data_IF_851603977142
#
_entry.id   IF_851603977142
#
_cell.length_a   1.000
_cell.length_b   1.000
_cell.length_c   1.000
_cell.angle_alpha   90.00
_cell.angle_beta   90.00
_cell.angle_gamma   90.00
#
_symmetry.space_group_name_H-M   'P 1'
#
loop_
_entity.id
_entity.type
_entity.pdbx_description
1 polymer ?
#
# COMPACT_ATOMS: atom_id res chain seq x y z
N UNK A 1 -8.79 4.06 -0.61
CA UNK A 1 -7.98 3.62 -1.62
C UNK A 1 -7.49 5.07 -2.37
N UNK A 2 -6.12 4.90 -2.12
CA UNK A 2 -5.77 5.88 -3.18
C UNK A 2 -4.69 5.11 -3.90
N UNK A 3 -5.08 5.97 -5.27
CA UNK A 3 -4.26 5.75 -6.82
C UNK A 3 -2.60 6.51 -6.74
N UNK A 4 -1.29 6.74 -6.95
CA UNK A 4 -0.83 6.71 -7.27
C UNK A 4 0.08 6.69 -8.43
N UNK A 5 1.09 7.59 -8.65
CA UNK A 5 2.18 6.86 -9.69
C UNK A 5 3.34 7.17 -9.17
N UNK A 6 4.38 5.88 -9.23
CA UNK A 6 5.56 5.85 -8.29
C UNK A 6 6.67 6.01 -9.06
N UNK A 7 7.21 6.99 -9.68
CA UNK A 7 8.55 6.98 -10.85
C UNK A 7 9.78 8.11 -10.21
N UNK A 8 10.37 6.38 -9.20
CA UNK A 8 11.39 7.66 -8.37
C UNK A 8 12.89 8.05 -9.23
N UNK A 9 12.75 7.93 -9.86
CA UNK A 9 13.97 7.74 -11.01
C UNK A 9 13.47 8.44 -12.58
N UNK A 10 12.56 8.92 -13.00
CA UNK A 10 11.80 9.32 -13.82
C UNK A 10 12.18 8.60 -15.04
N UNK A 11 12.00 7.35 -14.90
CA UNK A 11 12.06 6.60 -16.01
C UNK A 11 10.92 6.28 -17.00
N UNK A 12 9.61 7.40 -16.64
CA UNK A 12 8.57 7.42 -17.37
C UNK A 12 9.04 8.50 -17.94
N UNK A 13 7.98 8.93 -19.90
CA UNK A 13 8.11 10.29 -19.96
C UNK A 13 7.15 10.78 -19.71
N UNK A 14 7.12 12.47 -19.68
CA UNK A 14 6.05 13.09 -19.33
C UNK A 14 4.58 12.82 -19.95
N UNK A 15 4.68 12.12 -20.84
CA UNK A 15 3.08 11.88 -22.03
C UNK A 15 2.82 10.60 -21.39
N UNK A 16 3.51 9.61 -21.16
CA UNK A 16 3.52 8.03 -20.19
C UNK A 16 2.51 8.87 -19.10
N UNK A 17 3.54 9.08 -18.08
CA UNK A 17 3.01 9.45 -16.99
C UNK A 17 1.64 10.23 -17.01
N UNK A 18 1.04 11.53 -18.02
CA UNK A 18 -0.23 11.51 -18.06
C UNK A 18 -0.83 10.75 -18.40
N UNK A 19 -0.83 10.17 -19.32
CA UNK A 19 -1.53 8.47 -19.84
C UNK A 19 -2.04 7.98 -18.67
N UNK A 20 -0.93 7.49 -17.99
CA UNK A 20 -1.08 6.54 -16.76
C UNK A 20 -2.21 7.32 -15.83
N UNK A 21 -2.16 8.71 -14.92
CA UNK A 21 -3.09 9.28 -14.26
C UNK A 21 -4.04 9.48 -15.11
N UNK A 22 -4.45 9.84 -16.42
CA UNK A 22 -5.81 9.72 -17.18
C UNK A 22 -6.49 8.60 -16.96
N UNK A 23 -5.94 7.41 -16.77
CA UNK A 23 -6.78 6.04 -16.70
C UNK A 23 -7.42 6.05 -15.93
N UNK A 24 -8.93 5.13 -15.95
CA UNK A 24 -9.40 4.99 -14.67
C UNK A 24 -10.27 4.08 -14.92
N UNK A 25 -9.60 3.06 -16.33
CA UNK A 25 -10.36 1.54 -16.11
C UNK A 25 -10.47 1.15 -15.14
N UNK A 26 -9.51 0.57 -13.87
CA UNK A 26 -9.29 0.74 -12.38
C UNK A 26 -10.34 1.15 -11.54
N UNK A 27 -11.34 2.11 -12.41
CA UNK A 27 -12.11 2.82 -11.21
C UNK A 27 -11.45 3.97 -10.67
N UNK A 28 -10.29 4.30 -10.52
CA UNK A 28 -10.04 5.39 -9.48
C UNK A 28 -9.33 6.33 -10.51
N UNK A 29 -10.04 7.63 -9.79
CA UNK A 29 -8.80 8.85 -10.75
C UNK A 29 -7.76 8.69 -9.59
N UNK A 30 -6.02 8.84 -10.34
CA UNK A 30 -5.09 9.79 -9.51
C UNK A 30 -5.43 10.56 -8.38
N UNK A 31 -4.81 10.48 -7.42
CA UNK A 31 -4.34 11.46 -6.62
C UNK A 31 -5.84 11.62 -5.45
N UNK A 32 -6.89 10.32 -6.00
CA UNK A 32 -8.28 10.89 -5.12
C UNK A 32 -8.45 9.74 -4.13
N UNK A 33 -8.30 10.16 -2.89
CA UNK A 33 -8.77 9.18 -1.80
C UNK A 33 -10.42 8.93 -1.65
N UNK A 34 -10.52 7.51 -2.04
CA UNK A 34 -11.76 6.83 -1.81
C UNK A 34 -12.12 6.02 -0.42
N UNK A 35 -13.15 6.53 -0.16
CA UNK A 35 -13.97 5.19 1.19
C UNK A 35 -13.63 4.08 0.79
N UNK A 36 -13.17 3.14 1.33
CA UNK A 36 -13.81 1.39 0.80
C UNK A 36 -15.05 1.27 1.66
N UNK A 37 -15.81 2.16 2.67
CA UNK A 37 -17.18 2.19 3.24
C UNK A 37 -18.03 2.26 2.25
N UNK A 38 -18.10 3.33 1.52
CA UNK A 38 -19.07 3.96 0.62
C UNK A 38 -19.50 2.56 -0.66
N UNK A 39 -20.18 2.56 -1.51
CA UNK A 39 -20.20 1.79 -2.37
C UNK A 39 -19.77 0.01 -2.65
N UNK A 40 -20.14 -0.39 -1.47
CA UNK A 40 -19.67 -2.07 -1.17
C UNK A 40 -18.37 -2.39 -1.53
N UNK A 41 -17.58 -0.73 -1.70
CA UNK A 41 -15.89 -1.38 -2.41
C UNK A 41 -15.30 -2.13 -1.36
N UNK A 42 -15.62 -2.45 -0.07
CA UNK A 42 -14.72 -3.65 0.42
C UNK A 42 -15.10 -5.07 -0.43
N UNK A 43 -16.12 -5.17 -1.12
CA UNK A 43 -16.58 -6.40 -1.34
C UNK A 43 -15.91 -6.86 -2.74
N UNK A 44 -16.11 -5.69 -3.82
CA UNK A 44 -15.71 -5.17 -5.18
C UNK A 44 -14.14 -5.32 -5.15
N UNK A 45 -13.44 -4.50 -4.28
CA UNK A 45 -12.16 -3.97 -4.54
C UNK A 45 -11.21 -5.38 -3.11
N UNK A 46 -10.44 -6.07 -4.05
CA UNK A 46 -9.74 -6.88 -3.53
C UNK A 46 -8.01 -7.19 -4.32
N UNK A 47 -7.31 -7.33 -3.87
CA UNK A 47 -5.62 -7.24 -3.93
C UNK A 47 -5.22 -8.08 -5.76
N UNK A 48 -6.69 -8.76 -5.88
CA UNK A 48 -6.60 -9.59 -7.02
C UNK A 48 -7.23 -8.38 -8.10
N UNK A 49 -8.46 -7.80 -8.20
CA UNK A 49 -8.84 -7.02 -8.71
C UNK A 49 -8.45 -6.16 -9.67
N UNK A 50 -7.54 -5.55 -8.35
CA UNK A 50 -6.68 -4.30 -8.63
C UNK A 50 -4.97 -4.64 -9.33
N UNK A 51 -4.85 -5.88 -8.85
CA UNK A 51 -3.23 -6.67 -9.71
C UNK A 51 -3.71 -7.04 -11.19
N UNK A 52 -4.87 -7.95 -11.23
CA UNK A 52 -4.37 -9.05 -12.13
C UNK A 52 -5.03 -8.41 -13.88
N UNK A 53 -5.59 -7.32 -13.82
CA UNK A 53 -6.33 -6.49 -15.16
C UNK A 53 -4.86 -5.39 -15.33
N UNK A 54 -3.96 -5.61 -15.26
CA UNK A 54 -2.39 -5.24 -15.97
C UNK A 54 -2.03 -5.25 -17.45
N UNK A 55 -2.24 -4.51 -18.32
CA UNK A 55 -1.93 -4.72 -19.66
C UNK A 55 -0.08 -5.14 -19.52
N UNK A 56 0.13 -5.86 -20.66
CA UNK A 56 2.12 -6.33 -20.78
C UNK A 56 2.69 -5.20 -20.76
N UNK A 57 2.29 -4.04 -21.12
CA UNK A 57 3.03 -3.16 -21.73
C UNK A 57 2.89 -1.64 -20.60
N UNK A 58 2.27 -2.03 -19.65
CA UNK A 58 1.97 -1.24 -18.55
C UNK A 58 2.90 -1.25 -17.15
N UNK A 59 2.91 -0.03 -16.18
CA UNK A 59 4.24 -0.49 -15.40
C UNK A 59 3.47 -1.23 -14.16
N UNK A 60 4.33 -1.54 -13.48
CA UNK A 60 3.64 -2.69 -12.56
C UNK A 60 2.72 -2.16 -11.19
N UNK A 61 1.55 -2.92 -11.09
CA UNK A 61 0.69 -2.26 -10.16
C UNK A 61 1.24 -3.20 -8.36
N UNK A 62 0.92 -2.09 -7.62
CA UNK A 62 1.01 -2.53 -6.23
C UNK A 62 0.18 -2.25 -5.26
N UNK A 63 -0.62 -2.77 -4.63
CA UNK A 63 -1.27 -2.67 -3.57
C UNK A 63 -0.50 -2.59 -2.26
N UNK A 64 -0.35 -1.63 -1.12
CA UNK A 64 -0.09 -0.65 0.05
C UNK A 64 -0.63 -0.97 1.15
N UNK A 65 -0.75 -1.73 1.79
CA UNK A 65 -1.43 -2.03 3.00
C UNK A 65 -0.76 -0.90 3.83
N UNK A 66 -1.56 0.02 4.49
CA UNK A 66 -1.10 0.69 5.33
C UNK A 66 -1.75 1.47 6.45
N UNK A 67 -1.43 1.69 7.74
CA UNK A 67 -1.90 2.02 8.92
C UNK A 67 -1.91 3.34 8.84
N UNK A 68 -2.67 4.42 9.15
CA UNK A 68 -3.08 5.67 9.35
C UNK A 68 -2.26 5.99 11.26
N UNK A 69 -1.11 6.22 11.24
CA UNK A 69 -0.35 7.22 12.63
C UNK A 69 -1.27 8.37 12.33
N UNK A 70 -1.62 8.62 13.27
CA UNK A 70 -2.86 10.13 13.55
C UNK A 70 -1.40 11.34 12.90
N UNK A 71 -2.08 12.01 11.72
CA UNK A 71 -1.28 12.94 11.58
C UNK A 71 0.19 13.52 12.22
N UNK A 72 0.00 14.01 13.32
CA UNK A 72 -0.02 14.76 14.41
C UNK A 72 1.68 13.96 15.17
N UNK A 73 1.77 12.68 14.69
CA UNK A 73 3.02 12.22 15.71
C UNK A 73 4.62 12.23 14.70
N UNK A 74 5.90 13.13 15.50
CA UNK A 74 6.56 13.39 14.35
C UNK A 74 7.85 12.09 14.10
N UNK A 75 7.46 10.90 14.43
CA UNK A 75 7.80 9.63 14.24
C UNK A 75 7.34 9.27 13.27
N UNK A 76 7.51 9.28 11.81
CA UNK A 76 6.66 8.93 10.66
C UNK A 76 8.03 7.72 10.32
N UNK A 77 8.30 6.63 10.81
CA UNK A 77 9.27 5.78 10.43
C UNK A 77 8.12 4.41 10.29
N UNK A 78 8.00 3.97 8.52
CA UNK A 78 7.15 2.95 9.09
C UNK A 78 5.43 2.73 8.77
N UNK A 79 5.08 3.06 8.03
CA UNK A 79 3.44 3.09 7.80
C UNK A 79 2.85 2.06 7.11
N UNK A 80 3.85 1.40 6.23
CA UNK A 80 3.47 -0.18 5.55
C UNK A 80 3.11 -1.01 6.00
N UNK A 81 2.31 -1.43 6.37
CA UNK A 81 2.21 -3.38 7.16
C UNK A 81 3.00 -4.12 5.91
N UNK A 82 2.50 -4.05 4.66
CA UNK A 82 2.85 -5.01 3.58
C UNK A 82 2.23 -4.51 2.71
N UNK A 83 3.22 -5.06 1.42
CA UNK A 83 2.90 -4.83 0.12
C UNK A 83 2.41 -6.00 -1.00
N UNK A 84 1.29 -5.76 -1.70
CA UNK A 84 1.19 -6.85 -2.99
C UNK A 84 1.60 -6.69 -4.10
N UNK A 85 1.89 -7.60 -4.85
CA UNK A 85 2.41 -7.86 -6.73
C UNK A 85 2.47 -8.55 -7.18
N UNK A 86 1.86 -8.65 -8.39
CA UNK A 86 2.39 -10.09 -9.29
C UNK A 86 3.34 -10.25 -9.43
N UNK A 87 4.37 -11.97 -9.11
CA UNK A 87 5.16 -12.38 -9.31
C UNK A 87 4.70 -13.64 -10.13
N UNK A 88 5.40 -13.94 -10.80
CA UNK A 88 5.04 -15.25 -11.78
C UNK A 88 3.51 -15.75 -12.17
N UNK A 89 3.35 -14.53 -12.18
CA UNK A 89 1.32 -14.35 -12.70
C UNK A 89 0.62 -14.95 -10.89
N UNK A 90 1.41 -14.99 -9.95
CA UNK A 90 0.48 -15.25 -8.99
C UNK A 90 0.41 -13.91 -7.93
N UNK A 91 -0.22 -13.58 -7.48
CA UNK A 91 -0.03 -12.72 -6.12
C UNK A 91 0.62 -12.53 -5.01
N UNK A 92 2.01 -12.37 -4.52
CA UNK A 92 2.65 -12.14 -3.88
C UNK A 92 2.70 -11.05 -2.64
N UNK A 93 2.81 -11.62 -1.43
CA UNK A 93 2.47 -11.05 -0.51
C UNK A 93 3.79 -10.76 0.06
N UNK A 94 4.68 -9.38 0.38
CA UNK A 94 6.02 -8.95 1.26
C UNK A 94 5.12 -8.43 1.98
N UNK A 95 5.80 -8.90 3.38
CA UNK A 95 5.15 -8.42 4.79
C UNK A 95 6.46 -8.42 5.88
N UNK A 96 5.95 -7.19 6.62
CA UNK A 96 7.11 -6.89 7.58
C UNK A 96 7.05 -8.04 9.25
N UNK A 97 6.60 -8.98 9.09
CA UNK A 97 6.37 -9.66 9.92
C UNK A 97 5.44 -9.04 11.22
N UNK A 98 4.37 -7.96 11.06
CA UNK A 98 4.23 -7.17 11.74
C UNK A 98 4.78 -5.87 12.83
N UNK A 99 5.65 -5.66 12.03
CA UNK A 99 6.26 -4.97 12.24
C UNK A 99 5.71 -3.78 10.83
N UNK A 100 5.85 -2.12 11.30
CA UNK A 100 5.90 -1.23 9.95
C UNK A 100 7.14 -1.03 9.60
N UNK A 101 7.13 -0.78 8.34
CA UNK A 101 8.47 -0.18 7.28
C UNK A 101 8.32 0.64 6.26
N UNK A 102 9.27 1.33 5.99
CA UNK A 102 8.73 2.22 5.05
C UNK A 102 9.17 1.39 3.64
N UNK A 103 8.68 2.30 2.52
CA UNK A 103 8.18 1.54 1.31
C UNK A 103 9.74 1.31 0.76
N UNK A 104 10.66 1.72 1.09
CA UNK A 104 12.11 1.59 0.86
C UNK A 104 12.38 -0.20 0.58
N UNK A 105 11.73 -0.71 2.44
CA UNK A 105 12.10 -1.74 2.99
C UNK A 105 11.70 -2.55 1.76
N UNK A 106 9.71 -2.81 1.50
CA UNK A 106 9.63 -3.58 0.49
C UNK A 106 10.03 -3.34 -0.48
N UNK A 107 10.50 -2.24 -1.01
CA UNK A 107 11.37 -2.10 -2.62
C UNK A 107 12.50 -2.89 -2.85
N UNK A 108 13.25 -2.60 -1.39
CA UNK A 108 14.46 -4.12 -1.28
C UNK A 108 13.89 -5.40 -1.20
N UNK A 109 13.11 -5.45 -0.86
CA UNK A 109 12.47 -6.90 -0.64
C UNK A 109 12.31 -7.60 -2.26
N UNK A 110 11.58 -6.83 -2.83
CA UNK A 110 10.92 -6.98 -4.20
C UNK A 110 12.03 -7.04 -4.79
N UNK A 111 13.36 -6.60 -5.03
CA UNK A 111 14.44 -6.30 -5.74
C UNK A 111 15.16 -8.13 -5.55
N UNK A 112 15.36 -8.45 -4.43
CA UNK A 112 16.21 -9.59 -4.31
C UNK A 112 15.52 -10.79 -4.53
N UNK A 113 13.82 -10.19 -4.83
CA UNK A 113 13.57 -11.40 -4.95
C UNK A 113 12.72 -11.39 -6.49
N UNK A 114 13.12 -10.69 -7.02
CA UNK A 114 13.30 -10.42 -8.77
C UNK A 114 14.47 -10.69 -9.20
N UNK A 115 15.58 -10.65 -8.36
CA UNK A 115 17.12 -10.94 -8.86
C UNK A 115 17.65 -9.39 -9.51
N UNK A 116 16.95 -8.49 -9.16
CA UNK A 116 17.13 -7.17 -10.44
C UNK A 116 18.14 -6.36 -9.73
N UNK A 117 19.35 -5.97 -10.54
CA UNK A 117 20.94 -5.93 -10.24
C UNK A 117 20.27 -4.37 -9.53
N UNK A 118 21.60 -4.46 -8.62
CA UNK A 118 21.65 -3.16 -7.59
C UNK A 118 21.88 -1.77 -8.43
N UNK A 119 22.34 -2.03 -9.67
CA UNK A 119 22.31 -0.37 -10.48
C UNK A 119 20.77 -0.25 -11.48
N UNK A 120 20.40 -1.44 -11.28
CA UNK A 120 19.28 -0.97 -12.47
C UNK A 120 18.18 0.13 -11.79
N UNK A 121 17.85 0.91 -12.24
CA UNK A 121 16.91 2.08 -11.82
C UNK A 121 15.20 1.26 -11.21
N UNK A 122 15.11 1.79 -10.40
CA UNK A 122 13.70 1.31 -9.49
C UNK A 122 12.36 1.88 -11.18
N UNK A 123 11.90 0.73 -11.58
CA UNK A 123 11.22 0.64 -12.09
C UNK A 123 9.86 2.12 -11.73
N UNK A 124 9.26 2.42 -12.59
CA UNK A 124 8.02 3.10 -12.32
C UNK A 124 6.65 2.35 -12.04
N UNK A 125 5.67 2.42 -10.81
CA UNK A 125 4.69 2.00 -10.05
C UNK A 125 3.71 2.20 -10.30
N UNK A 126 2.19 2.11 -10.16
CA UNK A 126 1.31 2.26 -10.65
C UNK A 126 0.87 1.55 -8.42
N UNK A 127 0.45 2.83 -7.87
CA UNK A 127 0.53 2.24 -6.06
C UNK A 127 -1.25 2.38 -6.10
N UNK A 128 -1.42 1.23 -5.46
CA UNK A 128 -2.85 1.35 -4.74
C UNK A 128 -2.33 1.53 -3.12
N UNK A 129 -2.86 2.45 -2.45
CA UNK A 129 -2.59 2.64 -1.22
C UNK A 129 -4.00 2.29 -0.78
N UNK A 130 -4.26 1.43 0.15
CA UNK A 130 -5.34 0.69 1.23
C UNK A 130 -5.11 1.12 2.48
N UNK A 131 -5.27 2.24 2.84
CA UNK A 131 -5.45 2.93 4.39
C UNK A 131 -6.49 2.22 5.18
N UNK A 132 -6.03 1.41 6.56
CA UNK A 132 -7.24 0.90 7.52
C UNK A 132 -6.83 1.72 8.49
N UNK A 133 -7.68 2.28 9.56
CA UNK A 133 -7.92 2.45 10.75
C UNK A 133 -6.96 1.19 11.68
N UNK A 134 -6.32 0.87 12.12
CA UNK A 134 -6.33 -0.06 13.30
C UNK A 134 -7.53 -0.07 13.90
N UNK A 135 -7.98 -0.79 14.72
CA UNK A 135 -9.21 -0.73 16.02
C UNK A 135 -8.14 -0.56 17.10
N UNK A 136 -8.60 0.36 17.77
CA UNK A 136 -7.79 0.85 18.99
C UNK A 136 -7.98 -0.15 19.85
N UNK A 137 -6.98 -1.09 20.51
CA UNK A 137 -7.32 -2.04 21.52
C UNK A 137 -8.44 -1.39 22.36
N UNK A 138 -9.38 -1.79 22.81
CA UNK A 138 -9.68 -1.22 24.11
C UNK A 138 -9.07 -1.26 25.54
N UNK A 139 -8.52 -0.02 25.64
CA UNK A 139 -8.03 0.09 27.09
C UNK A 139 -8.51 -0.93 28.06
N UNK A 140 -8.23 -1.94 28.22
CA UNK A 140 -9.04 -2.98 29.77
C UNK A 140 -8.37 -1.78 30.77
N UNK A 141 -9.93 -0.83 31.17
CA UNK A 141 -9.52 -0.17 32.58
C UNK A 141 -9.33 -1.75 33.92
N UNK A 142 -8.14 -2.18 34.33
CA UNK A 142 -7.86 -2.35 35.73
C UNK A 142 -8.71 -1.41 36.84
N UNK A 143 -9.94 -1.91 36.87
CA UNK A 143 -10.63 -1.44 37.69
C UNK A 143 -9.92 -1.84 39.38
N UNK A 144 -9.37 -0.91 39.81
CA UNK A 144 -8.37 -1.57 40.96
C UNK A 144 -9.54 -1.58 42.44
N UNK A 145 -10.10 -2.75 42.48
CA UNK A 145 -10.92 -3.17 43.94
C UNK A 145 -9.77 -2.64 44.92
N UNK A 146 -9.92 -1.74 45.79
CA UNK A 146 -9.24 -1.44 47.30
C UNK A 146 -10.78 -2.08 48.34
N UNK A 147 -9.85 -2.99 48.96
CA UNK A 147 -10.24 -4.01 50.05
C UNK A 147 -10.50 -3.00 50.90
N UNK A 148 -11.35 -2.61 51.73
CA UNK A 148 -12.21 -1.99 52.89
C UNK A 148 -11.09 -3.55 54.41
N UNK A 149 -10.63 -2.69 54.95
CA UNK A 149 -10.10 -3.72 56.51
C UNK A 149 -11.37 -3.10 57.48
N UNK A 150 -12.05 -3.65 57.94
CA UNK A 150 -12.58 -3.72 58.67
C UNK A 150 -11.98 -3.19 60.22
#
# INVERSE_FOLDING_TARGET
VTKTLYDPENTLSKREQRRLLADRSDGFCADVPYSMNKHERWDKINASSLLNNQKPSSPERMVISRSDVPFASPCRVGTISNVKVIDDGAIATVSAGGKRKPLSYFNGQLRERMNLDKEEPEPARVHFSITTSSPSSPCLTKKSSRSQYI
#
